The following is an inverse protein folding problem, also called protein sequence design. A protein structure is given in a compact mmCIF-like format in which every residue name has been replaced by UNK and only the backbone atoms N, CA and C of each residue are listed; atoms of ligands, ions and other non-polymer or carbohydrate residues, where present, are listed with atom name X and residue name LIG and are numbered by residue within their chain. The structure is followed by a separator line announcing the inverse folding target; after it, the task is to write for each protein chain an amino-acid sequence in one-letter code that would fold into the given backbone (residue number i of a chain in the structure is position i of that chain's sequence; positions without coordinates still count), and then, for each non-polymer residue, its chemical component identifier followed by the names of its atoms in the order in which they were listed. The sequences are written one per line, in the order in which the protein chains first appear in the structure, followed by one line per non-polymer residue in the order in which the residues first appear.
data_IF_449863074368
#
_entry.id   IF_449863074368
#
_cell.length_a   1.000
_cell.length_b   1.000
_cell.length_c   1.000
_cell.angle_alpha   90.00
_cell.angle_beta   90.00
_cell.angle_gamma   90.00
#
_symmetry.space_group_name_H-M   'P 1'
#
loop_
_entity.id
_entity.type
_entity.pdbx_description
1 polymer ?
#
# COMPACT_ATOMS: atom_id res chain seq x y z
N UNK A 1 -6.63 7.65 8.12
CA UNK A 1 -5.57 8.49 8.49
C UNK A 1 -4.73 8.37 7.30
N UNK A 2 -4.32 7.09 6.66
CA UNK A 2 -3.22 6.88 5.49
C UNK A 2 -3.88 7.93 4.30
N UNK A 3 -4.96 7.62 3.69
CA UNK A 3 -5.27 8.03 2.21
C UNK A 3 -5.98 10.20 2.94
N UNK A 4 -5.89 10.41 4.18
CA UNK A 4 -5.97 11.80 4.61
C UNK A 4 -4.56 12.73 4.13
N UNK A 5 -3.52 11.62 4.49
CA UNK A 5 -2.33 12.34 4.80
C UNK A 5 -1.82 12.45 3.04
N UNK A 6 -2.40 11.29 2.03
CA UNK A 6 -2.32 11.69 0.97
C UNK A 6 -2.68 12.68 0.10
N UNK A 7 -3.63 13.47 0.85
CA UNK A 7 -4.59 14.19 -0.23
C UNK A 7 -4.06 15.54 0.73
N UNK A 8 -3.32 15.58 1.87
CA UNK A 8 -2.97 16.71 2.24
C UNK A 8 -1.26 16.75 1.28
N UNK A 9 -0.70 15.98 0.96
CA UNK A 9 0.61 15.99 -0.37
C UNK A 9 0.56 16.30 -1.13
N UNK A 10 -0.91 15.84 -1.73
CA UNK A 10 -1.68 16.25 -3.17
C UNK A 10 -2.43 18.14 -2.95
N UNK A 11 -2.75 18.37 -1.85
CA UNK A 11 -2.90 19.37 -1.73
C UNK A 11 -4.72 19.32 -2.29
N UNK A 12 -5.30 18.09 -2.38
CA UNK A 12 -6.31 18.23 -2.07
C UNK A 12 -7.24 18.68 -0.96
N UNK A 13 -6.83 18.47 0.19
CA UNK A 13 -7.81 19.06 1.42
C UNK A 13 -6.59 19.92 2.04
N UNK A 14 -7.04 21.05 2.69
CA UNK A 14 -6.08 22.30 3.32
C UNK A 14 -5.66 21.72 4.17
N UNK A 15 -4.36 22.02 4.71
CA UNK A 15 -3.95 22.07 6.31
C UNK A 15 -4.27 22.91 7.06
N UNK A 16 -4.48 22.74 8.71
CA UNK A 16 -4.68 23.55 9.43
C UNK A 16 -3.32 23.44 10.12
N UNK A 17 -2.47 23.00 9.96
CA UNK A 17 -1.16 23.64 10.16
C UNK A 17 0.47 22.48 9.89
N UNK A 18 0.88 23.10 10.40
CA UNK A 18 2.93 22.61 10.04
C UNK A 18 2.88 22.45 8.25
N UNK A 19 3.73 21.81 7.98
CA UNK A 19 4.76 21.83 6.56
C UNK A 19 5.07 20.86 6.21
N UNK A 20 5.23 20.52 4.79
CA UNK A 20 5.53 19.33 4.25
C UNK A 20 6.13 19.66 3.27
N UNK A 21 7.73 18.99 3.10
CA UNK A 21 8.57 19.44 2.08
C UNK A 21 8.94 18.35 1.31
N UNK A 22 9.38 19.36 0.07
CA UNK A 22 10.35 18.13 -0.67
C UNK A 22 11.41 18.76 -1.48
N UNK A 23 12.67 18.01 -1.53
CA UNK A 23 13.97 18.86 -1.74
C UNK A 23 14.25 20.24 -0.93
N UNK A 24 14.00 20.09 0.46
CA UNK A 24 13.85 21.35 1.21
C UNK A 24 13.19 22.25 1.12
N UNK A 25 12.33 22.34 0.48
CA UNK A 25 11.06 23.70 0.24
C UNK A 25 9.52 22.77 0.55
N UNK A 26 9.06 24.08 0.76
CA UNK A 26 7.66 23.61 0.92
C UNK A 26 6.89 23.57 0.03
N UNK A 27 6.19 22.69 -0.10
CA UNK A 27 5.04 22.29 -1.23
C UNK A 27 4.54 23.07 -1.79
N UNK A 28 3.68 23.93 -1.04
CA UNK A 28 2.52 25.41 -1.54
C UNK A 28 3.62 26.12 -2.06
N UNK A 29 4.70 26.28 -1.87
CA UNK A 29 5.95 27.29 -2.64
C UNK A 29 5.71 26.70 -3.87
N UNK A 30 6.67 25.27 -3.91
CA UNK A 30 6.52 25.18 -5.41
C UNK A 30 4.94 24.81 -6.24
N UNK A 31 4.11 24.77 -5.52
CA UNK A 31 2.64 24.85 -6.49
C UNK A 31 2.84 24.27 -7.97
N UNK A 32 2.69 24.61 -9.21
CA UNK A 32 2.79 23.34 -9.74
C UNK A 32 3.70 22.47 -10.32
N UNK A 33 5.02 23.45 -10.28
CA UNK A 33 6.23 22.68 -10.24
C UNK A 33 6.28 21.15 -9.35
N UNK A 34 6.05 21.21 -8.29
CA UNK A 34 5.87 19.87 -6.89
C UNK A 34 4.76 18.72 -7.92
N UNK A 35 3.68 19.49 -8.13
CA UNK A 35 2.16 18.62 -9.45
C UNK A 35 3.02 18.23 -10.13
N UNK A 36 4.01 18.52 -10.81
CA UNK A 36 4.74 18.19 -12.03
C UNK A 36 5.38 16.59 -11.74
N UNK A 37 6.21 16.78 -10.40
CA UNK A 37 6.95 15.96 -9.79
C UNK A 37 5.84 14.58 -9.21
N UNK A 38 4.75 14.82 -9.20
CA UNK A 38 4.25 14.19 -8.36
C UNK A 38 3.18 13.22 -9.29
N UNK A 39 2.87 12.06 -9.08
CA UNK A 39 1.99 10.98 -9.66
C UNK A 39 1.05 10.53 -8.60
N UNK A 40 0.33 10.20 -8.88
CA UNK A 40 -1.22 9.60 -7.55
C UNK A 40 -2.17 8.83 -8.06
N UNK A 41 -2.21 7.89 -7.65
CA UNK A 41 -3.13 6.48 -7.89
C UNK A 41 -3.87 6.48 -6.61
N UNK A 42 -5.25 7.08 -6.61
CA UNK A 42 -6.22 6.98 -5.67
C UNK A 42 -6.73 5.50 -5.87
N UNK A 43 -7.51 5.22 -4.33
CA UNK A 43 -7.96 4.02 -4.09
C UNK A 43 -9.02 3.87 -4.70
N UNK A 44 -9.98 4.78 -5.14
CA UNK A 44 -11.60 4.78 -6.20
C UNK A 44 -10.69 6.19 -6.92
N UNK A 45 -11.20 5.35 -8.50
CA UNK A 45 -10.57 6.25 -9.43
C UNK A 45 -12.07 6.38 -10.30
N UNK A 46 -12.61 7.28 -10.60
CA UNK A 46 -13.73 7.10 -12.32
C UNK A 46 -12.72 6.95 -13.17
N UNK A 47 -12.82 5.79 -13.81
CA UNK A 47 -12.64 5.77 -14.94
C UNK A 47 -13.35 6.23 -16.30
N UNK A 48 -12.36 6.72 -17.12
CA UNK A 48 -13.71 7.23 -18.78
C UNK A 48 -14.15 5.57 -19.43
N UNK A 49 -14.88 4.97 -19.03
CA UNK A 49 -14.62 3.22 -19.27
C UNK A 49 -14.95 3.33 -20.67
N UNK A 50 -15.23 4.15 -21.17
CA UNK A 50 -16.00 4.58 -22.98
C UNK A 50 -14.58 5.00 -24.03
N UNK A 51 -13.50 5.30 -23.34
CA UNK A 51 -12.33 5.32 -23.57
C UNK A 51 -11.65 4.12 -23.91
N UNK A 52 -10.77 4.27 -24.93
CA UNK A 52 -9.76 3.34 -25.06
C UNK A 52 -8.72 3.34 -24.37
N UNK A 53 -7.59 2.52 -23.62
CA UNK A 53 -6.46 2.71 -22.89
C UNK A 53 -5.50 4.26 -23.57
N UNK A 54 -5.32 3.74 -24.53
CA UNK A 54 -4.65 4.82 -25.24
C UNK A 54 -5.32 6.36 -25.13
N UNK A 55 -6.40 6.35 -25.58
CA UNK A 55 -7.41 7.50 -25.03
C UNK A 55 -7.28 7.87 -24.29
N UNK A 56 -7.39 6.96 -23.31
CA UNK A 56 -7.70 7.67 -21.52
C UNK A 56 -6.00 7.94 -21.51
N UNK A 57 -4.64 7.62 -21.53
CA UNK A 57 -3.64 8.01 -21.15
C UNK A 57 -3.51 9.14 -22.29
N UNK A 58 -3.40 9.25 -23.26
CA UNK A 58 -3.58 10.80 -23.96
C UNK A 58 -3.98 11.74 -23.25
N UNK A 59 -5.61 11.69 -22.94
CA UNK A 59 -6.40 13.12 -22.39
C UNK A 59 -5.65 13.06 -21.03
N UNK A 60 -5.24 12.05 -20.36
CA UNK A 60 -4.20 12.19 -18.81
C UNK A 60 -3.40 13.03 -19.04
N UNK A 61 -2.59 13.01 -20.05
CA UNK A 61 -1.12 13.57 -20.69
C UNK A 61 -1.28 14.83 -20.35
N UNK A 62 -2.64 15.25 -21.30
CA UNK A 62 -3.14 16.69 -21.83
C UNK A 62 -3.41 17.39 -20.42
N UNK A 63 -4.47 16.67 -19.83
CA UNK A 63 -4.15 17.54 -18.55
C UNK A 63 -3.06 18.04 -17.73
N UNK A 64 -2.33 16.79 -17.75
CA UNK A 64 -0.67 17.27 -17.13
C UNK A 64 0.16 18.09 -17.67
N UNK A 65 -0.42 18.77 -19.37
CA UNK A 65 0.27 19.59 -19.82
C UNK A 65 1.54 19.26 -20.60
N UNK A 66 1.83 17.81 -20.84
CA UNK A 66 2.37 17.12 -21.68
C UNK A 66 2.10 17.08 -23.20
N UNK A 67 3.14 17.82 -24.07
CA UNK A 67 2.91 18.28 -25.00
C UNK A 67 2.81 17.00 -26.18
N UNK A 68 1.84 16.79 -26.97
CA UNK A 68 1.08 16.38 -27.86
C UNK A 68 2.45 14.67 -28.37
N UNK A 69 3.80 15.54 -28.63
CA UNK A 69 4.36 14.65 -29.71
C UNK A 69 5.34 13.87 -28.02
N UNK A 70 5.78 14.46 -27.07
CA UNK A 70 6.04 13.97 -25.92
C UNK A 70 5.33 12.91 -25.01
N UNK A 71 4.05 13.13 -25.31
CA UNK A 71 2.83 11.87 -24.62
C UNK A 71 2.69 11.21 -25.43
N UNK A 72 2.88 11.06 -26.73
CA UNK A 72 2.62 9.84 -27.73
C UNK A 72 4.01 8.65 -27.59
N UNK A 73 4.81 9.16 -27.56
CA UNK A 73 6.43 8.40 -27.02
C UNK A 73 5.80 7.46 -25.71
N UNK A 74 5.38 8.83 -24.73
CA UNK A 74 5.35 8.48 -23.38
C UNK A 74 4.14 7.27 -22.98
N UNK A 75 3.19 7.51 -23.56
CA UNK A 75 2.03 7.03 -23.34
C UNK A 75 2.45 5.46 -24.06
N UNK A 76 3.21 5.30 -25.00
CA UNK A 76 3.23 4.47 -25.92
C UNK A 76 4.22 2.99 -24.77
N UNK A 77 5.55 4.12 -24.32
CA UNK A 77 6.54 3.00 -23.58
C UNK A 77 5.70 2.62 -21.75
N UNK A 78 4.77 3.25 -21.39
CA UNK A 78 3.77 3.22 -20.34
C UNK A 78 3.02 2.02 -20.53
N UNK A 79 2.11 1.85 -21.65
CA UNK A 79 1.34 0.61 -22.22
C UNK A 79 2.54 -0.50 -22.58
N UNK A 80 3.71 -0.43 -22.92
CA UNK A 80 4.34 -1.56 -23.15
C UNK A 80 5.01 -1.88 -22.00
N UNK A 81 5.57 -0.59 -20.88
CA UNK A 81 5.76 -1.17 -19.57
C UNK A 81 4.94 -2.04 -18.78
N UNK A 82 3.38 -1.53 -18.79
CA UNK A 82 1.99 -2.29 -17.96
C UNK A 82 1.89 -3.95 -18.91
N UNK A 83 2.52 -3.84 -19.87
CA UNK A 83 2.61 -4.88 -20.84
C UNK A 83 0.91 -4.79 -20.76
N UNK A 84 0.09 -3.57 -21.71
CA UNK A 84 -1.19 -3.94 -22.11
C UNK A 84 -0.73 -3.24 -24.18
N UNK A 85 0.35 -3.17 -24.67
CA UNK A 85 0.30 -3.42 -25.96
C UNK A 85 -1.04 -3.76 -26.61
N UNK A 86 -1.02 -5.14 -26.54
CA UNK A 86 -2.01 -5.54 -27.38
C UNK A 86 -3.65 -5.34 -27.78
N UNK A 87 -3.81 -4.60 -25.92
CA UNK A 87 -4.88 -4.09 -25.80
C UNK A 87 -4.83 -2.39 -25.56
N UNK A 88 -4.02 -1.88 -26.48
CA UNK A 88 -3.98 -0.36 -26.37
C UNK A 88 -5.46 0.17 -26.74
N UNK A 89 -5.96 -0.19 -27.89
CA UNK A 89 -7.27 0.17 -28.50
C UNK A 89 -8.89 -0.03 -27.93
N UNK A 90 -8.81 -1.43 -26.89
CA UNK A 90 -9.62 -1.88 -26.50
C UNK A 90 -9.95 -0.71 -25.36
N UNK A 91 -11.81 -0.72 -25.59
CA UNK A 91 -12.12 0.33 -24.10
C UNK A 91 -12.15 -0.11 -22.61
N UNK A 92 -11.80 0.49 -21.94
CA UNK A 92 -11.61 0.31 -20.24
C UNK A 92 -12.71 -0.65 -19.87
N UNK A 93 -13.68 0.05 -20.46
CA UNK A 93 -14.92 -1.06 -19.47
C UNK A 93 -14.62 -3.00 -20.12
N UNK A 94 -14.38 -3.24 -20.72
CA UNK A 94 -13.55 -4.77 -21.41
C UNK A 94 -12.61 -4.74 -20.41
N UNK A 95 -11.70 -4.15 -19.76
CA UNK A 95 -10.76 -4.48 -18.83
C UNK A 95 -10.90 -5.51 -17.81
N UNK A 96 -10.34 -6.32 -17.61
CA UNK A 96 -10.41 -7.04 -16.19
C UNK A 96 -9.35 -6.31 -14.82
N UNK A 97 -10.01 -6.22 -13.85
CA UNK A 97 -9.39 -5.46 -12.50
C UNK A 97 -7.90 -5.18 -12.26
N UNK A 98 -7.27 -6.06 -12.39
CA UNK A 98 -5.60 -5.95 -12.90
C UNK A 98 -5.34 -5.36 -14.02
N UNK A 99 -6.10 -5.20 -15.10
CA UNK A 99 -5.42 -4.25 -16.25
C UNK A 99 -6.02 -2.66 -15.76
N UNK A 100 -7.70 -2.81 -15.33
CA UNK A 100 -7.85 -1.19 -15.04
C UNK A 100 -6.48 -0.29 -13.75
N UNK A 101 -5.93 -1.59 -12.82
CA UNK A 101 -5.28 -1.28 -11.62
C UNK A 101 -3.66 -0.64 -12.65
N UNK A 102 -3.21 -1.54 -13.49
CA UNK A 102 -2.30 -0.83 -14.65
C UNK A 102 -2.10 0.75 -15.40
N UNK A 103 -3.55 0.01 -15.92
CA UNK A 103 -3.47 1.68 -16.56
C UNK A 103 -3.31 2.82 -15.17
N UNK A 104 -4.39 2.60 -14.38
CA UNK A 104 -4.55 3.74 -13.02
C UNK A 104 -2.90 3.99 -12.81
N UNK A 105 -1.99 3.52 -12.62
CA UNK A 105 -0.29 3.05 -12.38
C UNK A 105 0.22 3.76 -13.67
N UNK A 106 0.11 3.06 -14.51
CA UNK A 106 0.30 4.34 -16.03
C UNK A 106 0.36 5.72 -15.85
N UNK A 107 -1.12 5.68 -15.52
CA UNK A 107 -1.06 7.77 -15.68
C UNK A 107 -0.70 8.07 -14.53
N UNK A 108 -0.44 7.22 -13.38
CA UNK A 108 0.37 8.33 -11.89
C UNK A 108 1.65 8.38 -12.97
N UNK A 109 2.54 7.65 -13.67
CA UNK A 109 3.74 7.66 -13.92
C UNK A 109 3.71 8.73 -15.22
N UNK A 110 2.60 8.91 -15.54
CA UNK A 110 2.44 10.22 -16.65
C UNK A 110 3.74 11.50 -16.41
N UNK A 111 4.33 11.69 -16.72
CA UNK A 111 5.82 12.69 -16.76
C UNK A 111 6.31 12.68 -16.06
N UNK A 112 7.25 11.40 -15.98
CA UNK A 112 8.27 11.09 -14.91
C UNK A 112 8.22 11.48 -13.60
N UNK A 113 7.14 11.49 -13.06
CA UNK A 113 7.15 11.99 -11.61
C UNK A 113 8.30 11.75 -10.73
N UNK A 114 8.55 12.16 -9.92
CA UNK A 114 10.12 11.59 -8.49
C UNK A 114 9.63 11.63 -7.39
N UNK A 115 8.06 11.33 -6.87
CA UNK A 115 7.22 11.03 -6.26
C UNK A 115 6.02 10.25 -6.73
N UNK A 116 5.46 8.91 -5.73
CA UNK A 116 4.50 8.73 -6.18
C UNK A 116 3.50 8.02 -5.26
N UNK A 117 2.42 8.37 -5.33
CA UNK A 117 1.57 8.11 -3.97
C UNK A 117 0.52 7.17 -4.60
N UNK A 118 0.13 5.89 -4.38
CA UNK A 118 -0.57 4.57 -4.46
C UNK A 118 -0.74 4.27 -3.01
N UNK A 119 -2.37 4.38 -3.17
CA UNK A 119 -3.36 4.38 -2.10
C UNK A 119 -4.19 3.01 -2.78
N UNK A 120 -3.74 1.92 -2.24
CA UNK A 120 -4.34 -0.02 -2.65
C UNK A 120 -4.06 -0.26 -3.74
N UNK A 121 -3.18 -0.13 -4.52
CA UNK A 121 -2.90 -0.48 -5.46
C UNK A 121 -2.87 -1.77 -5.86
N UNK A 122 -2.53 -2.23 -4.83
CA UNK A 122 -3.14 -4.11 -5.01
C UNK A 122 -4.42 -4.37 -4.63
N UNK A 123 -5.35 -3.68 -4.05
CA UNK A 123 -6.91 -4.13 -3.51
C UNK A 123 -7.79 -4.94 -4.48
N UNK A 124 -8.12 -5.84 -4.18
CA UNK A 124 -9.29 -7.09 -4.88
C UNK A 124 -8.34 -7.50 -6.65
N UNK A 125 -6.97 -7.47 -6.45
CA UNK A 125 -6.57 -8.31 -7.54
C UNK A 125 -6.10 -10.16 -7.00
N UNK A 126 -6.13 -10.71 -8.03
CA UNK A 126 -5.95 -12.12 -7.83
C UNK A 126 -4.62 -11.82 -7.52
N UNK A 127 -4.05 -13.17 -6.91
CA UNK A 127 -2.52 -13.41 -6.71
C UNK A 127 -1.34 -13.09 -7.53
N UNK A 128 -1.51 -13.40 -8.73
CA UNK A 128 -1.24 -13.45 -9.78
C UNK A 128 -0.38 -12.03 -10.46
N UNK A 129 -1.92 -11.31 -10.35
CA UNK A 129 -1.64 -9.88 -10.63
C UNK A 129 -1.38 -8.83 -9.71
N UNK A 130 -0.88 -8.95 -8.39
CA UNK A 130 -0.63 -8.20 -6.94
C UNK A 130 0.73 -9.16 -7.17
N UNK A 131 1.25 -9.92 -7.66
CA UNK A 131 2.70 -9.87 -7.58
C UNK A 131 3.06 -8.94 -8.91
N UNK A 132 2.46 -9.39 -9.70
CA UNK A 132 3.21 -8.59 -10.91
C UNK A 132 2.99 -7.00 -10.43
N UNK A 133 2.09 -6.41 -9.97
CA UNK A 133 1.87 -4.78 -9.36
C UNK A 133 2.96 -5.06 -8.79
N UNK A 134 3.26 -5.41 -7.31
CA UNK A 134 4.03 -5.33 -6.49
C UNK A 134 5.97 -5.36 -7.17
N UNK A 135 6.05 -6.19 -7.95
CA UNK A 135 7.13 -6.07 -8.63
C UNK A 135 7.88 -5.09 -9.69
N UNK A 136 6.38 -4.53 -10.43
CA UNK A 136 6.49 -3.16 -10.82
C UNK A 136 6.74 -2.35 -9.94
N UNK A 137 6.12 -1.97 -8.49
CA UNK A 137 6.20 -0.78 -7.98
C UNK A 137 7.81 -1.06 -7.02
N UNK A 138 8.33 -2.08 -6.55
CA UNK A 138 9.72 -2.49 -6.72
C UNK A 138 10.52 -2.15 -7.59
N UNK A 139 10.64 -2.13 -8.42
CA UNK A 139 11.29 -1.57 -9.29
C UNK A 139 11.35 0.13 -10.06
N UNK A 140 10.09 0.21 -9.81
CA UNK A 140 10.05 1.74 -10.03
C UNK A 140 10.52 2.82 -8.27
N UNK A 141 10.83 1.84 -7.26
CA UNK A 141 11.43 2.59 -6.62
C UNK A 141 12.25 2.30 -6.10
N UNK A 142 13.30 2.35 -7.19
CA UNK A 142 14.89 2.58 -7.88
C UNK A 142 15.12 3.54 -7.72
N UNK A 143 14.42 4.63 -8.16
CA UNK A 143 14.96 6.13 -8.42
C UNK A 143 13.48 7.06 -8.26
N UNK A 144 13.30 7.00 -7.29
CA UNK A 144 11.76 7.81 -7.01
C UNK A 144 11.06 7.02 -5.41
N UNK A 145 10.92 8.37 -5.02
CA UNK A 145 10.04 8.34 -3.88
C UNK A 145 8.94 7.45 -3.80
N UNK A 146 8.34 6.55 -3.29
CA UNK A 146 6.82 5.75 -3.29
C UNK A 146 6.34 6.01 -2.14
N UNK A 147 5.51 6.31 -1.68
CA UNK A 147 4.62 6.64 -0.67
C UNK A 147 3.53 5.46 -1.12
N UNK A 148 3.69 4.28 -0.66
CA UNK A 148 2.04 3.37 -0.50
C UNK A 148 1.40 3.19 0.33
N UNK A 149 0.00 3.36 0.48
CA UNK A 149 -0.81 3.21 1.70
C UNK A 149 -1.51 1.73 1.19
N UNK A 150 -1.66 0.56 2.22
CA UNK A 150 -2.15 -0.60 2.30
C UNK A 150 -2.11 -1.34 3.67
N UNK A 151 -3.97 -1.91 3.30
CA UNK A 151 -4.02 -3.31 4.65
C UNK A 151 -3.29 -4.31 4.24
N UNK A 152 -2.65 -4.40 3.43
CA UNK A 152 -2.26 -5.70 2.97
C UNK A 152 -1.16 -5.95 3.56
N UNK A 153 -0.79 -6.49 4.80
CA UNK A 153 0.53 -6.82 5.27
C UNK A 153 1.68 -7.86 4.40
N UNK A 154 1.34 -8.25 3.59
CA UNK A 154 2.23 -9.19 3.00
C UNK A 154 2.80 -8.16 1.31
N UNK A 155 2.00 -7.52 1.17
CA UNK A 155 2.64 -6.67 -0.06
C UNK A 155 3.70 -5.75 0.78
N UNK A 156 3.73 -4.94 2.01
CA UNK A 156 4.56 -4.18 2.66
C UNK A 156 5.71 -5.05 2.69
N UNK A 157 5.80 -6.15 3.80
CA UNK A 157 7.12 -6.88 4.08
C UNK A 157 8.00 -7.61 2.17
N UNK A 158 7.38 -6.93 1.61
CA UNK A 158 8.30 -7.58 0.29
C UNK A 158 8.45 -5.97 -0.29
N UNK A 159 8.08 -5.01 -0.35
CA UNK A 159 8.70 -3.95 -1.12
C UNK A 159 8.95 -2.41 -0.21
N UNK A 160 8.74 -2.67 1.54
CA UNK A 160 9.04 -0.95 1.60
C UNK A 160 10.11 -1.58 2.50
N UNK A 161 10.57 0.04 2.40
CA UNK A 161 12.37 0.02 2.61
C UNK A 161 12.05 0.80 4.45
N UNK A 162 10.83 1.37 4.81
CA UNK A 162 10.11 1.51 5.82
C UNK A 162 8.79 1.78 5.90
N UNK A 163 8.17 1.54 7.46
CA UNK A 163 6.99 1.46 7.47
C UNK A 163 6.40 2.37 8.23
N UNK A 164 5.59 2.95 7.92
CA UNK A 164 4.82 3.93 9.08
C UNK A 164 3.66 3.67 9.55
N UNK A 165 3.41 3.45 11.20
CA UNK A 165 2.01 2.76 11.54
C UNK A 165 1.49 4.02 12.42
N UNK A 166 0.05 4.12 12.12
CA UNK A 166 -0.60 4.93 11.99
C UNK A 166 -2.05 4.67 12.46
N UNK A 167 -2.57 5.21 13.96
CA UNK A 167 -3.30 5.40 14.33
C UNK A 167 -3.89 6.45 15.03
N UNK A 168 -5.40 7.14 14.59
CA UNK A 168 -5.99 7.85 15.19
C UNK A 168 -5.33 9.34 14.32
N UNK A 169 -4.64 9.24 13.13
CA UNK A 169 -3.99 11.00 12.56
C UNK A 169 -2.60 10.73 13.12
N UNK A 170 -1.80 9.82 14.10
CA UNK A 170 -1.05 10.13 14.82
C UNK A 170 -0.31 9.06 14.03
N UNK A 171 1.02 9.71 14.26
CA UNK A 171 2.67 8.56 13.84
C UNK A 171 2.83 7.91 15.37
N UNK A 172 2.94 6.49 15.22
CA UNK A 172 2.66 5.70 16.43
C UNK A 172 4.14 5.20 16.30
N UNK A 173 4.75 4.78 15.26
CA UNK A 173 6.09 4.25 14.84
C UNK A 173 6.08 4.46 13.48
N UNK A 174 7.54 5.02 13.10
CA UNK A 174 8.35 4.85 11.81
C UNK A 174 9.50 3.73 11.61
N UNK A 175 9.98 2.71 10.93
CA UNK A 175 10.55 1.34 11.35
C UNK A 175 10.99 0.98 10.36
N UNK A 176 11.94 0.14 9.99
CA UNK A 176 11.74 -1.38 8.72
C UNK A 176 11.21 -2.05 9.60
N UNK A 177 10.99 -3.37 8.34
CA UNK A 177 9.99 -4.59 8.70
C UNK A 177 10.48 -5.41 10.03
N UNK A 178 12.17 -5.43 9.74
CA UNK A 178 12.97 -5.78 10.17
C UNK A 178 13.29 -5.47 12.21
N UNK A 179 13.48 -4.27 12.21
CA UNK A 179 13.05 -3.30 13.23
C UNK A 179 11.48 -3.34 14.16
N UNK A 180 10.66 -3.88 13.27
CA UNK A 180 9.35 -3.72 13.65
C UNK A 180 9.20 -5.11 14.53
N UNK A 181 9.10 -5.96 13.55
CA UNK A 181 9.75 -7.68 14.38
C UNK A 181 10.20 -7.82 15.20
N UNK A 182 11.67 -7.64 15.54
CA UNK A 182 12.73 -7.52 16.49
C UNK A 182 12.26 -7.12 17.60
N UNK A 183 11.42 -5.85 17.24
CA UNK A 183 11.10 -5.23 18.70
C UNK A 183 9.90 -5.83 19.41
N UNK A 184 8.95 -6.78 18.97
CA UNK A 184 8.11 -7.12 19.32
C UNK A 184 8.58 -8.85 19.61
N UNK A 185 9.47 -9.48 19.24
CA UNK A 185 9.88 -11.00 19.09
C UNK A 185 9.72 -11.82 20.53
N UNK A 186 9.61 -10.86 21.79
CA UNK A 186 9.51 -11.66 22.92
C UNK A 186 7.55 -11.52 23.35
N UNK A 187 7.02 -10.70 22.43
CA UNK A 187 5.44 -10.36 22.51
C UNK A 187 4.38 -11.18 22.09
N UNK A 188 4.97 -12.46 20.98
CA UNK A 188 4.57 -13.17 20.18
C UNK A 188 4.45 -14.50 21.07
N UNK A 189 3.28 -15.23 21.55
CA UNK A 189 3.16 -16.69 22.19
C UNK A 189 2.11 -17.20 21.89
N UNK A 190 2.11 -18.31 22.06
CA UNK A 190 1.72 -19.38 21.29
C UNK A 190 1.20 -20.77 22.43
N UNK A 191 0.12 -21.00 22.56
CA UNK A 191 -0.89 -22.12 23.33
C UNK A 191 -1.72 -22.70 23.14
N UNK A 192 -2.46 -24.37 23.54
CA UNK A 192 -3.09 -25.19 22.97
C UNK A 192 -4.66 -24.27 23.75
N UNK A 193 -5.64 -24.11 22.67
CA UNK A 193 -6.73 -23.57 23.52
C UNK A 193 -7.61 -25.05 23.84
N UNK A 194 -8.17 -24.88 25.51
CA UNK A 194 -8.50 -26.04 25.96
C UNK A 194 -10.05 -26.40 24.78
N UNK A 195 -10.04 -27.37 24.34
CA UNK A 195 -11.52 -27.03 23.97
C UNK A 195 -13.24 -26.72 24.44
N UNK A 196 -13.71 -26.32 23.54
CA UNK A 196 -15.05 -25.30 24.36
C UNK A 196 -14.35 -23.46 24.68
N UNK A 197 -12.99 -23.40 24.62
CA UNK A 197 -12.67 -22.08 25.81
C UNK A 197 -12.35 -20.86 24.15
N UNK A 198 -12.20 -21.14 23.31
CA UNK A 198 -11.95 -20.50 22.18
C UNK A 198 -12.54 -19.10 21.98
N UNK A 199 -13.75 -19.11 22.59
CA UNK A 199 -14.61 -17.83 22.12
C UNK A 199 -14.18 -16.61 23.66
N UNK A 200 -13.95 -17.74 24.96
CA UNK A 200 -13.56 -16.97 26.00
C UNK A 200 -12.22 -16.44 26.13
N UNK A 201 -11.31 -17.16 25.57
CA UNK A 201 -10.42 -16.36 24.57
C UNK A 201 -9.90 -15.13 24.15
N UNK A 202 -10.48 -15.66 23.11
CA UNK A 202 -10.97 -14.23 22.25
C UNK A 202 -11.34 -12.84 22.51
N UNK A 203 -11.92 -13.26 23.64
CA UNK A 203 -12.48 -11.75 24.68
C UNK A 203 -11.50 -11.97 25.74
N UNK A 204 -10.48 -12.54 26.69
CA UNK A 204 -9.18 -12.18 26.95
C UNK A 204 -8.34 -11.60 26.40
N UNK A 205 -7.87 -12.06 25.28
CA UNK A 205 -6.54 -12.30 24.85
C UNK A 205 -6.58 -11.43 23.40
N UNK A 206 -5.47 -11.21 23.01
CA UNK A 206 -5.25 -10.48 21.79
C UNK A 206 -4.76 -11.85 20.89
N UNK A 207 -5.40 -12.27 19.70
CA UNK A 207 -5.42 -13.28 19.72
C UNK A 207 -4.99 -12.76 17.92
N UNK A 208 -3.86 -13.56 17.03
CA UNK A 208 -3.47 -13.12 15.96
C UNK A 208 -3.66 -13.72 14.98
N UNK A 209 -3.69 -15.62 15.53
CA UNK A 209 -3.45 -16.54 14.06
C UNK A 209 -4.15 -17.52 15.23
N UNK A 210 -4.96 -18.45 14.71
CA UNK A 210 -5.89 -19.41 15.06
C UNK A 210 -5.87 -20.54 13.47
N UNK A 211 -4.58 -21.40 14.80
CA UNK A 211 -4.46 -22.87 13.52
C UNK A 211 -4.71 -24.36 14.55
N UNK A 212 -4.68 -25.26 13.49
CA UNK A 212 -4.49 -26.65 14.06
C UNK A 212 -3.49 -27.31 14.15
N UNK A 213 -3.06 -27.91 15.17
CA UNK A 213 -1.42 -28.32 15.03
C UNK A 213 -1.81 -29.61 16.04
N UNK A 214 -1.67 -30.83 15.34
CA UNK A 214 -1.47 -32.28 16.19
C UNK A 214 -2.93 -32.62 16.35
N UNK A 215 -4.37 -32.16 15.68
CA UNK A 215 -5.65 -32.43 16.12
C UNK A 215 -5.74 -31.52 17.19
N UNK A 216 -5.45 -30.43 17.61
CA UNK A 216 -5.61 -29.62 18.66
C UNK A 216 -5.42 -28.15 17.64
N UNK A 217 -6.39 -27.30 18.71
CA UNK A 217 -6.72 -26.04 18.30
C UNK A 217 -5.42 -24.91 18.78
N UNK A 218 -4.87 -24.71 18.07
CA UNK A 218 -3.71 -23.37 19.38
C UNK A 218 -3.96 -21.88 18.66
N UNK A 219 -3.69 -21.07 19.66
CA UNK A 219 -3.90 -19.67 19.34
C UNK A 219 -2.32 -18.69 19.87
N UNK A 220 -2.07 -18.14 18.73
CA UNK A 220 -0.90 -16.86 18.79
C UNK A 220 -1.69 -15.56 19.17
N UNK A 221 -0.97 -15.20 20.06
CA UNK A 221 -1.37 -14.37 21.06
C UNK A 221 -0.10 -13.02 21.04
N UNK A 222 -0.85 -11.95 20.99
CA UNK A 222 0.60 -10.89 20.64
C UNK A 222 0.20 -9.97 21.90
N UNK A 223 1.29 -9.96 22.96
CA UNK A 223 1.22 -8.57 23.60
C UNK A 223 0.48 -9.18 24.98
N UNK A 224 0.55 -8.89 26.56
CA UNK A 224 -0.05 -9.81 27.64
C UNK A 224 -1.54 -9.04 27.76
N UNK A 225 -2.14 -9.87 28.27
CA UNK A 225 -2.29 -10.67 29.05
C UNK A 225 -1.50 -12.22 28.56
N UNK A 226 -0.79 -13.26 29.26
CA UNK A 226 -1.11 -14.83 28.76
C UNK A 226 -1.76 -15.89 29.00
N UNK A 227 -2.23 -16.74 29.20
CA UNK A 227 -2.29 -17.80 29.71
C UNK A 227 -1.26 -18.47 30.35
N UNK A 228 -1.14 -19.29 31.02
CA UNK A 228 -0.08 -19.66 31.37
C UNK A 228 0.70 -20.75 30.86
N UNK A 229 0.18 -21.51 30.41
CA UNK A 229 0.52 -22.59 29.13
C UNK A 229 0.89 -21.94 27.80
N UNK A 230 1.44 -20.27 27.63
CA UNK A 230 2.21 -19.54 26.75
C UNK A 230 3.18 -19.86 26.97
N UNK A 231 3.65 -19.87 25.38
CA UNK A 231 5.30 -20.51 25.30
C UNK A 231 5.81 -19.82 23.94
N UNK A 232 7.02 -18.98 23.64
CA UNK A 232 7.38 -18.00 22.81
C UNK A 232 6.97 -18.50 21.57
N UNK A 233 6.89 -18.12 20.62
CA UNK A 233 6.30 -18.65 19.09
C UNK A 233 7.86 -18.77 18.81
N UNK A 234 7.81 -19.92 18.02
CA UNK A 234 9.02 -20.59 17.60
C UNK A 234 9.77 -19.79 16.24
N UNK A 235 8.77 -19.74 15.59
CA UNK A 235 8.80 -18.90 14.27
C UNK A 235 9.21 -17.26 14.45
N UNK A 236 9.28 -16.37 15.44
CA UNK A 236 9.47 -14.89 15.55
C UNK A 236 8.53 -14.21 14.94
N UNK A 237 7.97 -13.41 16.09
CA UNK A 237 7.42 -12.00 14.93
C UNK A 237 7.10 -11.67 13.75
N UNK A 238 6.21 -11.93 12.45
CA UNK A 238 5.64 -10.96 11.72
C UNK A 238 5.01 -9.79 11.63
N UNK A 239 4.59 -9.30 10.50
CA UNK A 239 4.19 -7.88 10.51
C UNK A 239 2.80 -7.85 10.47
N UNK A 240 2.04 -9.41 10.67
CA UNK A 240 0.53 -8.84 11.34
C UNK A 240 0.59 -8.98 12.70
N UNK A 241 1.59 -9.53 13.37
CA UNK A 241 1.94 -9.49 15.05
C UNK A 241 2.55 -7.97 15.41
N UNK A 242 2.73 -7.34 14.48
CA UNK A 242 3.28 -5.51 14.44
C UNK A 242 2.18 -4.93 14.25
N UNK A 243 1.56 -5.65 13.59
CA UNK A 243 -0.01 -4.09 13.59
C UNK A 243 -0.98 -4.85 14.48
N UNK A 244 -0.87 -5.93 14.87
CA UNK A 244 -2.09 -5.89 16.40
C UNK A 244 -1.23 -6.05 17.57
N UNK A 245 0.16 -5.90 17.97
CA UNK A 245 0.53 -5.02 18.98
C UNK A 245 0.34 -3.80 18.86
N UNK A 246 0.69 -3.13 18.29
CA UNK A 246 0.87 -1.60 18.14
C UNK A 246 -0.51 -0.61 17.78
N UNK A 247 -1.60 -1.15 16.91
CA UNK A 247 -3.01 -1.01 16.50
C UNK A 247 -3.86 -1.97 16.77
N UNK A 248 -3.92 -3.11 17.39
CA UNK A 248 -5.02 -3.51 17.75
C UNK A 248 -5.90 -3.00 19.03
N UNK A 249 -6.95 -3.30 18.06
CA UNK A 249 -8.19 -2.42 19.79
C UNK A 249 -7.90 -3.43 20.91
N UNK A 250 -7.71 -3.00 22.35
CA UNK A 250 -8.05 -3.58 23.30
C UNK A 250 -8.75 -3.76 23.83
#
# INVERSE_FOLDING_TARGET
GKSTLMNLITDSIHRDGGSICFMGREILDWKEKFRAQLGYMPQQQGMYEQMSAYGFLMYMAKLKGIKRSMARDEVGRLLDQMNLTDVTHKKLSGFSGGMKQRILLAQALLGDPKVLLLDEPTAGLDPKERIRIRNLIAKLSQDRVILLATHIVSDIEQISQQILLMQKGRLIKMATAEELTTGIDQEGREAAVPPGELEAWQRQYRIGRIYTRRGCLWARIIGEPYPESAQIAADGANLEDVYLYYLGES
#
